data_IF_253062422366
#
_entry.id   IF_253062422366
#
_cell.length_a   1.000
_cell.length_b   1.000
_cell.length_c   1.000
_cell.angle_alpha   90.00
_cell.angle_beta   90.00
_cell.angle_gamma   90.00
#
_symmetry.space_group_name_H-M   'P 1'
#
loop_
_entity.id
_entity.type
_entity.pdbx_description
1 polymer ?
#
# COMPACT_ATOMS: atom_id res chain seq x y z
N UNK A 1 15.20 -11.48 -6.13
CA UNK A 1 14.08 -11.01 -5.93
C UNK A 1 13.56 -10.63 -7.37
N UNK A 2 12.01 -10.91 -7.58
CA UNK A 2 11.41 -11.38 -8.81
C UNK A 2 11.93 -10.40 -9.78
N UNK A 3 12.54 -9.14 -9.75
CA UNK A 3 12.71 -8.30 -11.00
C UNK A 3 14.44 -8.68 -11.43
N UNK A 4 14.98 -8.98 -10.23
CA UNK A 4 16.20 -9.27 -10.85
C UNK A 4 16.32 -10.91 -11.37
N UNK A 5 15.17 -11.69 -11.41
CA UNK A 5 14.99 -12.68 -12.13
C UNK A 5 14.50 -12.39 -13.51
N UNK A 6 14.08 -11.37 -13.77
CA UNK A 6 13.53 -11.18 -15.03
C UNK A 6 14.55 -10.80 -15.95
N UNK A 7 14.61 -11.80 -17.15
CA UNK A 7 15.46 -12.05 -18.12
C UNK A 7 14.66 -11.64 -19.68
N UNK A 8 14.71 -10.22 -20.25
CA UNK A 8 14.35 -10.11 -21.12
C UNK A 8 15.24 -8.95 -22.41
N UNK A 9 15.53 -9.79 -23.40
CA UNK A 9 16.81 -8.83 -24.24
C UNK A 9 15.66 -7.49 -24.25
N UNK A 10 14.23 -7.65 -25.22
CA UNK A 10 13.73 -6.25 -25.47
C UNK A 10 12.88 -5.61 -23.96
N UNK A 11 13.11 -5.89 -22.89
CA UNK A 11 12.75 -5.24 -21.77
C UNK A 11 13.44 -4.67 -20.81
N UNK A 12 13.25 -3.64 -19.78
CA UNK A 12 14.21 -3.33 -18.62
C UNK A 12 12.96 -3.33 -17.64
N UNK A 13 13.80 -4.61 -16.75
CA UNK A 13 13.08 -4.65 -15.36
C UNK A 13 13.09 -3.74 -14.70
N UNK A 14 12.54 -2.97 -13.76
CA UNK A 14 13.12 -1.90 -12.48
C UNK A 14 11.76 -2.06 -11.21
N UNK A 15 12.57 -1.76 -10.30
CA UNK A 15 12.09 -2.05 -8.92
C UNK A 15 10.71 -0.97 -8.63
N UNK A 16 10.57 -1.19 -7.68
CA UNK A 16 9.73 0.03 -7.21
C UNK A 16 9.06 -0.42 -6.14
N UNK A 17 9.83 0.04 -4.68
CA UNK A 17 9.77 -0.30 -3.30
C UNK A 17 9.57 0.63 -2.55
N UNK A 18 9.41 0.84 -0.97
CA UNK A 18 10.07 1.86 -0.05
C UNK A 18 11.28 2.02 0.25
N UNK A 19 12.14 0.92 0.38
CA UNK A 19 13.16 0.39 0.88
C UNK A 19 14.73 1.24 -0.04
N UNK A 20 13.92 1.65 -1.30
CA UNK A 20 14.59 1.67 -2.66
C UNK A 20 15.12 3.13 -2.21
N UNK A 21 16.35 3.54 -2.58
CA UNK A 21 16.85 5.22 -2.77
C UNK A 21 15.68 5.90 -3.76
N UNK A 22 16.01 7.51 -3.85
CA UNK A 22 15.00 8.24 -4.40
C UNK A 22 15.85 8.14 -5.70
N UNK A 23 16.95 8.07 -6.33
CA UNK A 23 17.52 7.79 -7.49
C UNK A 23 16.98 6.55 -7.87
N UNK A 24 17.16 5.76 -7.17
CA UNK A 24 16.15 3.78 -7.92
C UNK A 24 14.68 4.18 -8.22
N UNK A 25 14.31 4.67 -7.31
CA UNK A 25 12.87 4.83 -7.76
C UNK A 25 12.57 5.70 -8.94
N UNK A 26 13.19 7.12 -9.04
CA UNK A 26 13.26 7.71 -10.07
C UNK A 26 13.11 6.97 -11.28
N UNK A 27 14.40 5.83 -11.70
CA UNK A 27 14.05 5.07 -12.55
C UNK A 27 13.01 4.89 -13.09
N UNK A 28 11.91 5.13 -12.76
CA UNK A 28 10.41 4.43 -12.91
C UNK A 28 10.23 4.90 -14.23
N UNK A 29 10.47 6.50 -14.00
CA UNK A 29 10.01 7.52 -14.50
C UNK A 29 10.80 8.09 -16.01
N UNK A 30 12.17 7.44 -16.12
CA UNK A 30 13.07 7.39 -16.95
C UNK A 30 12.22 6.86 -18.52
N UNK A 31 12.33 7.31 -19.69
CA UNK A 31 12.16 7.37 -21.06
C UNK A 31 12.80 5.52 -21.18
N UNK A 32 12.81 4.77 -21.64
CA UNK A 32 13.78 3.54 -22.21
C UNK A 32 12.97 3.32 -23.82
N UNK A 33 14.10 3.50 -24.97
CA UNK A 33 13.73 3.87 -25.55
C UNK A 33 14.20 2.03 -26.71
N UNK A 34 12.99 1.63 -27.49
CA UNK A 34 13.09 0.24 -27.91
C UNK A 34 13.05 -0.93 -27.25
N UNK A 35 12.87 -0.61 -25.67
CA UNK A 35 12.71 -1.63 -24.94
C UNK A 35 11.54 -0.96 -23.76
N UNK A 36 10.63 -2.61 -23.61
CA UNK A 36 9.20 -2.30 -22.64
C UNK A 36 9.92 -2.42 -21.29
N UNK A 37 9.42 -0.97 -20.50
CA UNK A 37 9.02 -1.08 -19.62
C UNK A 37 8.24 -2.14 -18.49
N UNK A 38 8.92 -2.66 -17.74
CA UNK A 38 8.74 -3.86 -16.72
C UNK A 38 8.78 -3.51 -15.24
N UNK A 39 7.50 -2.95 -14.30
CA UNK A 39 8.14 -2.47 -13.08
C UNK A 39 7.31 -3.68 -12.23
N UNK A 40 8.08 -3.69 -11.25
CA UNK A 40 7.78 -5.02 -10.16
C UNK A 40 8.07 -4.04 -8.82
N UNK A 41 6.56 -3.51 -8.43
CA UNK A 41 6.32 -2.64 -7.52
C UNK A 41 5.33 -3.15 -6.41
N UNK A 42 5.33 -2.31 -5.53
CA UNK A 42 4.32 -2.60 -4.21
C UNK A 42 3.59 -1.75 -4.17
N UNK A 43 2.54 -1.57 -3.08
CA UNK A 43 1.14 -0.73 -3.35
C UNK A 43 2.26 0.76 -3.06
N UNK A 44 3.29 0.64 -3.02
CA UNK A 44 3.74 2.34 -2.95
C UNK A 44 3.36 2.85 -4.98
N UNK A 45 2.95 2.04 -5.17
CA UNK A 45 2.19 2.30 -6.79
C UNK A 45 1.15 2.53 -6.79
N UNK A 46 0.22 2.42 -5.72
CA UNK A 46 -1.20 2.72 -5.74
C UNK A 46 -1.46 4.09 -5.62
N UNK A 47 -0.72 5.04 -4.94
CA UNK A 47 -0.95 5.98 -4.67
C UNK A 47 0.08 6.91 -5.51
N UNK A 48 -0.40 8.51 -5.41
CA UNK A 48 -0.63 9.44 -6.00
C UNK A 48 0.59 9.88 -7.54
N UNK A 49 1.71 8.95 -7.74
CA UNK A 49 2.68 8.69 -8.91
C UNK A 49 2.41 8.30 -9.75
N UNK A 50 2.10 9.28 -10.96
CA UNK A 50 1.64 9.03 -12.60
C UNK A 50 2.89 8.02 -12.90
N UNK A 51 3.18 7.00 -13.52
CA UNK A 51 4.74 6.65 -14.25
C UNK A 51 3.94 6.90 -15.39
N UNK A 52 4.78 7.62 -16.50
CA UNK A 52 4.17 7.76 -17.86
C UNK A 52 4.18 6.42 -18.38
N UNK A 53 3.35 5.55 -19.59
CA UNK A 53 3.19 4.67 -20.32
C UNK A 53 2.98 3.32 -20.11
N UNK A 54 2.46 3.62 -18.81
CA UNK A 54 1.76 2.28 -18.03
C UNK A 54 0.62 2.06 -18.92
N UNK A 55 0.03 1.05 -19.50
CA UNK A 55 -0.66 0.64 -20.04
C UNK A 55 -1.19 -0.64 -19.63
N UNK A 56 -0.39 -1.42 -18.97
CA UNK A 56 -1.07 -2.83 -18.46
C UNK A 56 -0.26 -2.83 -16.93
N UNK A 57 -1.66 -3.31 -15.92
CA UNK A 57 -1.45 -3.52 -15.04
C UNK A 57 -1.65 -5.29 -14.56
N UNK A 58 -0.36 -5.51 -13.77
CA UNK A 58 -1.13 -7.25 -13.29
C UNK A 58 -1.20 -6.95 -11.87
N UNK A 59 -2.13 -7.04 -11.63
CA UNK A 59 -2.58 -7.56 -10.26
C UNK A 59 -2.32 -8.73 -9.79
N UNK A 60 -1.79 -9.13 -8.64
CA UNK A 60 -2.02 -10.10 -7.59
C UNK A 60 -2.92 -10.20 -7.00
N UNK A 61 -3.41 -9.00 -5.96
CA UNK A 61 -4.73 -9.25 -5.05
C UNK A 61 -3.80 -9.45 -4.13
N UNK A 62 -2.17 -9.19 -4.02
CA UNK A 62 -2.33 -9.38 -2.17
C UNK A 62 -1.28 -7.79 -2.51
N UNK A 63 -1.22 -7.92 -1.07
CA UNK A 63 -0.18 -6.52 -0.37
C UNK A 63 0.30 -7.18 1.29
N UNK A 64 1.35 -6.66 1.24
CA UNK A 64 1.78 -6.80 2.69
C UNK A 64 1.71 -5.40 3.67
N UNK A 65 1.04 -5.50 4.57
CA UNK A 65 0.49 -4.39 5.59
C UNK A 65 1.21 -4.92 7.00
N UNK A 66 1.52 -3.82 7.60
CA UNK A 66 1.66 -4.02 9.42
C UNK A 66 0.01 -4.05 10.04
N UNK A 67 0.55 -5.05 10.70
CA UNK A 67 -0.81 -5.39 11.41
C UNK A 67 -0.57 -5.17 12.72
N UNK A 68 -0.90 -4.50 14.33
CA UNK A 68 -1.00 -4.71 15.46
C UNK A 68 -1.66 -5.88 16.17
N UNK A 69 -0.47 -6.61 17.24
CA UNK A 69 -1.15 -7.88 17.38
C UNK A 69 -1.36 -7.16 18.91
N UNK A 70 -2.29 -7.05 19.68
CA UNK A 70 -2.21 -6.77 20.83
C UNK A 70 -1.73 -7.76 22.47
N UNK A 71 -2.09 -8.90 21.94
CA UNK A 71 -1.69 -9.70 22.78
C UNK A 71 -0.23 -10.09 22.77
N UNK A 72 0.27 -9.53 21.76
CA UNK A 72 2.12 -9.67 21.96
C UNK A 72 2.76 -7.86 22.22
N UNK A 73 1.93 -7.36 22.03
CA UNK A 73 2.04 -5.83 22.04
C UNK A 73 3.40 -5.41 20.62
N UNK A 74 3.39 -6.34 19.78
CA UNK A 74 4.18 -6.19 18.65
C UNK A 74 3.52 -5.83 17.13
N UNK A 75 4.03 -5.20 16.58
CA UNK A 75 3.89 -4.87 14.64
C UNK A 75 4.38 -5.56 13.84
N UNK A 76 3.34 -6.60 13.30
CA UNK A 76 3.68 -7.61 12.28
C UNK A 76 3.66 -7.18 11.01
N UNK A 77 4.51 -8.14 9.85
CA UNK A 77 4.26 -7.94 8.88
C UNK A 77 3.06 -8.81 8.10
N UNK A 78 1.98 -8.42 7.92
CA UNK A 78 1.26 -10.17 7.68
C UNK A 78 0.77 -9.59 5.83
N UNK A 79 1.32 -11.08 4.91
CA UNK A 79 0.64 -11.17 3.39
C UNK A 79 -1.26 -11.07 3.48
N UNK A 80 -1.36 -10.25 3.01
CA UNK A 80 -2.91 -10.65 3.12
C UNK A 80 -4.11 -9.89 1.23
N UNK A 81 -5.15 -9.85 1.27
CA UNK A 81 -5.95 -9.78 0.45
C UNK A 81 -5.85 -8.35 0.36
N UNK A 82 -6.15 -7.64 -0.35
CA UNK A 82 -6.15 -5.90 -0.92
C UNK A 82 -7.97 -5.93 -0.68
N UNK A 83 -8.45 -4.41 -0.56
CA UNK A 83 -9.42 -4.62 -0.37
C UNK A 83 -9.92 -4.20 -2.05
N UNK A 84 -11.54 -4.06 -2.27
CA UNK A 84 -12.12 -4.25 -3.45
C UNK A 84 -11.67 -2.40 -4.43
N UNK A 85 -11.84 -1.45 -2.69
CA UNK A 85 -11.11 -0.13 -3.56
C UNK A 85 -9.66 -0.17 -3.84
N UNK A 86 -8.80 -0.52 -3.14
CA UNK A 86 -7.38 -0.93 -3.55
C UNK A 86 -7.02 -1.59 -4.87
N UNK A 87 -7.45 -2.51 -5.74
CA UNK A 87 -7.76 -3.62 -6.80
C UNK A 87 -8.34 -2.47 -7.75
N UNK A 88 -9.36 -1.57 -7.42
CA UNK A 88 -9.56 -0.37 -8.21
C UNK A 88 -8.93 0.55 -8.83
N UNK A 89 -7.99 1.09 -7.37
CA UNK A 89 -6.87 1.85 -7.66
C UNK A 89 -6.04 1.62 -8.23
N UNK A 90 -5.59 0.24 -8.63
CA UNK A 90 -4.29 -0.72 -9.29
C UNK A 90 -5.04 -0.62 -10.45
N UNK A 91 -6.11 -0.72 -11.22
CA UNK A 91 -6.61 -0.72 -12.30
C UNK A 91 -6.50 0.72 -13.29
N UNK A 92 -7.14 1.28 -12.40
CA UNK A 92 -6.91 2.94 -12.46
C UNK A 92 -5.42 3.28 -13.28
N UNK A 93 -4.44 2.74 -12.93
CA UNK A 93 -2.97 2.94 -13.04
C UNK A 93 -2.47 2.74 -14.50
N UNK A 94 -3.57 1.58 -15.10
CA UNK A 94 -3.50 1.40 -16.66
C UNK A 94 -4.06 2.23 -17.86
N UNK A 95 -4.61 3.77 -16.82
CA UNK A 95 -5.66 3.99 -18.11
C UNK A 95 -4.99 5.84 -17.67
N UNK A 96 -3.83 6.28 -16.96
CA UNK A 96 -3.35 7.63 -17.09
C UNK A 96 -3.28 8.30 -18.45
N UNK A 97 -2.30 7.87 -18.45
CA UNK A 97 -1.98 8.24 -20.15
C UNK A 97 -2.94 8.18 -21.50
N UNK A 98 -3.47 6.74 -21.48
CA UNK A 98 -4.02 6.26 -22.85
C UNK A 98 -5.18 4.92 -22.30
N UNK A 99 -5.72 4.89 -23.17
CA UNK A 99 -6.26 3.43 -23.12
C UNK A 99 -5.36 2.08 -22.37
N UNK A 100 -5.83 1.13 -21.26
CA UNK A 100 -5.08 0.75 -21.06
C UNK A 100 -5.91 -1.08 -20.37
N UNK A 101 -5.12 -1.79 -19.77
CA UNK A 101 -5.71 -2.64 -19.15
C UNK A 101 -5.12 -3.69 -17.58
N UNK A 102 -6.14 -3.45 -16.87
CA UNK A 102 -5.65 -4.76 -15.89
C UNK A 102 -6.01 -6.12 -15.84
N UNK A 103 -5.08 -6.71 -15.61
CA UNK A 103 -5.24 -8.30 -15.44
C UNK A 103 -4.95 -8.75 -14.35
N UNK A 104 -6.15 -9.52 -13.54
CA UNK A 104 -6.17 -9.68 -11.94
C UNK A 104 -5.58 -11.12 -11.96
N UNK A 105 -4.92 -11.25 -11.29
CA UNK A 105 -4.59 -13.46 -11.06
C UNK A 105 -5.25 -14.00 -9.90
N UNK A 106 -6.67 -13.15 -9.39
CA UNK A 106 -7.20 -13.83 -8.94
C UNK A 106 -9.15 -13.61 -9.31
N UNK A 107 -9.73 -14.85 -9.00
CA UNK A 107 -10.96 -14.63 -9.86
C UNK A 107 -12.22 -13.62 -9.40
N UNK A 108 -13.30 -13.73 -10.02
CA UNK A 108 -14.15 -12.62 -9.43
C UNK A 108 -14.80 -13.16 -8.23
N UNK A 109 -15.13 -14.02 -7.82
CA UNK A 109 -15.17 -14.81 -6.40
C UNK A 109 -14.40 -14.18 -5.43
N UNK A 110 -12.90 -14.27 -5.44
CA UNK A 110 -11.83 -13.74 -4.81
C UNK A 110 -12.00 -12.26 -4.50
N UNK A 111 -12.76 -11.70 -6.14
CA UNK A 111 -12.42 -10.17 -6.04
C UNK A 111 -13.68 -10.07 -5.05
N UNK A 112 -14.76 -10.22 -4.89
CA UNK A 112 -15.80 -10.06 -4.45
C UNK A 112 -16.08 -10.58 -2.55
N UNK A 113 -15.50 -11.68 -2.41
CA UNK A 113 -14.69 -11.81 -0.84
C UNK A 113 -14.33 -11.31 -0.32
N UNK A 114 -13.42 -9.77 -1.01
CA UNK A 114 -12.72 -9.05 -0.30
C UNK A 114 -13.16 -7.60 0.29
N UNK A 115 -12.81 -6.81 1.01
CA UNK A 115 -13.44 -6.13 1.53
C UNK A 115 -13.33 -4.90 0.90
N UNK A 116 -14.83 -4.33 1.04
CA UNK A 116 -15.03 -2.64 0.32
C UNK A 116 -13.87 -1.81 0.13
N UNK A 117 -13.76 -1.65 1.38
CA UNK A 117 -12.27 -0.75 1.57
C UNK A 117 -11.48 -1.29 2.81
N UNK A 118 -10.45 -0.92 2.91
CA UNK A 118 -9.03 -0.87 3.80
C UNK A 118 -9.46 -0.72 5.16
N UNK A 119 -9.31 -1.16 5.84
CA UNK A 119 -9.54 -0.67 7.23
C UNK A 119 -8.96 -0.02 7.44
N UNK A 120 -9.23 1.11 8.43
CA UNK A 120 -8.51 2.67 8.51
C UNK A 120 -6.97 2.21 9.40
N UNK A 121 -6.16 3.07 9.29
CA UNK A 121 -4.59 2.95 9.50
C UNK A 121 -5.12 2.87 11.25
N UNK A 122 -5.32 3.95 11.57
CA UNK A 122 -5.53 4.20 13.21
C UNK A 122 -6.14 3.24 14.06
N UNK A 123 -7.01 2.28 13.53
CA UNK A 123 -7.33 1.06 13.63
C UNK A 123 -6.79 -0.29 13.67
N UNK A 124 -5.56 -0.08 12.90
CA UNK A 124 -4.83 -1.41 13.00
C UNK A 124 -3.04 -1.15 13.11
N UNK A 125 -3.41 -0.02 13.78
CA UNK A 125 -1.48 0.08 14.11
C UNK A 125 -1.40 0.38 15.45
N UNK A 126 -0.18 0.44 15.85
CA UNK A 126 0.52 1.19 17.22
C UNK A 126 -0.04 2.67 17.67
N UNK A 127 -0.35 2.89 18.29
CA UNK A 127 -1.40 4.12 18.77
C UNK A 127 -0.39 5.86 19.11
N UNK A 128 0.77 4.78 19.95
CA UNK A 128 1.54 5.32 20.74
C UNK A 128 2.33 6.98 20.35
N UNK A 129 2.60 6.73 19.01
CA UNK A 129 3.20 8.14 18.09
C UNK A 129 1.94 8.91 17.92
N UNK A 130 0.66 8.73 17.57
CA UNK A 130 -0.22 9.22 17.60
C UNK A 130 -0.31 10.37 18.51
N UNK A 131 -0.84 9.26 19.88
CA UNK A 131 -1.65 9.69 20.60
C UNK A 131 -0.41 10.49 21.66
N UNK A 132 0.82 10.84 21.52
CA UNK A 132 2.01 11.74 21.63
C UNK A 132 1.73 12.89 21.42
N UNK A 133 1.42 12.68 19.84
CA UNK A 133 0.94 13.82 19.10
C UNK A 133 -0.22 14.99 19.47
N UNK A 134 -1.01 14.14 19.83
CA UNK A 134 -2.61 14.74 20.35
C UNK A 134 -2.28 15.29 22.01
N UNK A 135 -1.43 14.88 22.55
CA UNK A 135 -1.04 14.89 23.82
C UNK A 135 -0.14 16.15 23.65
N UNK A 136 0.85 16.76 22.93
CA UNK A 136 1.68 18.03 22.53
C UNK A 136 1.13 18.90 22.32
N UNK A 137 -0.34 18.71 21.56
CA UNK A 137 -1.52 19.70 20.80
C UNK A 137 -2.25 20.05 22.15
N UNK A 138 -2.07 19.84 23.68
CA UNK A 138 -2.43 20.18 24.73
C UNK A 138 -4.52 19.48 24.76
N UNK A 139 -3.99 18.34 23.88
CA UNK A 139 -5.50 17.49 24.66
C UNK A 139 -5.29 16.39 24.90
N UNK A 140 -5.57 16.63 26.71
CA UNK A 140 -5.32 15.92 27.57
C UNK A 140 -6.44 14.71 28.19
N UNK A 141 -7.49 14.92 27.39
CA UNK A 141 -8.46 13.82 27.66
C UNK A 141 -8.65 13.14 25.75
N UNK A 142 -8.07 12.50 25.69
CA UNK A 142 -7.65 11.45 24.21
C UNK A 142 -9.38 10.95 24.04
N UNK A 143 -9.84 10.61 25.33
CA UNK A 143 -11.06 9.48 24.94
C UNK A 143 -11.94 10.71 24.48
N UNK A 144 -12.30 12.04 24.64
CA UNK A 144 -13.26 12.75 24.03
C UNK A 144 -12.73 13.40 23.11
N UNK A 145 -11.58 12.56 22.30
CA UNK A 145 -11.22 13.29 21.28
C UNK A 145 -11.76 13.07 20.03
N UNK A 146 -12.65 14.07 18.80
CA UNK A 146 -13.10 13.50 17.66
C UNK A 146 -12.59 12.79 17.02
N UNK A 147 -12.58 11.31 16.48
CA UNK A 147 -11.72 10.60 15.46
C UNK A 147 -13.00 10.59 14.27
N UNK A 148 -12.55 10.99 13.36
CA UNK A 148 -13.21 10.15 11.88
C UNK A 148 -13.51 8.88 12.15
N UNK A 149 -12.54 7.75 12.25
CA UNK A 149 -12.82 6.59 12.76
C UNK A 149 -11.90 5.94 13.99
N UNK A 150 -13.02 6.15 15.02
CA UNK A 150 -12.12 5.99 16.64
C UNK A 150 -11.44 4.48 16.63
N UNK A 151 -10.59 4.59 17.05
CA UNK A 151 -9.59 3.42 17.60
C UNK A 151 -10.38 2.32 18.58
N UNK A 152 -10.18 1.18 18.50
CA UNK A 152 -10.89 0.66 20.10
C UNK A 152 -10.13 1.22 21.22
N UNK A 153 -11.33 0.94 22.23
CA UNK A 153 -11.31 1.29 23.24
C UNK A 153 -9.42 0.91 23.77
N UNK A 154 -9.71 -0.67 24.32
CA UNK A 154 -8.27 -1.19 24.52
C UNK A 154 -6.89 -0.59 23.53
N UNK A 155 -7.24 -0.01 22.79
CA UNK A 155 -5.82 0.07 22.24
C UNK A 155 -5.11 1.63 22.68
N UNK A 156 -6.40 2.33 22.64
CA UNK A 156 -6.14 3.79 23.44
C UNK A 156 -5.26 3.28 24.84
N UNK A 157 -6.05 2.39 25.26
CA UNK A 157 -5.60 2.17 26.87
C UNK A 157 -4.13 1.52 27.37
N UNK A 158 -4.12 0.68 26.00
CA UNK A 158 -2.82 0.48 25.63
C UNK A 158 -1.12 1.29 25.63
N UNK A 159 -2.10 2.03 24.23
CA UNK A 159 -0.83 3.13 24.33
C UNK A 159 -1.15 4.23 25.04
N UNK A 160 -1.79 4.68 25.86
CA UNK A 160 -1.68 5.69 27.45
C UNK A 160 -0.33 4.75 28.31
N UNK A 161 -0.40 3.42 28.45
CA UNK A 161 0.47 3.02 29.14
C UNK A 161 1.76 2.46 29.38
N UNK A 162 1.99 2.61 27.51
CA UNK A 162 3.41 1.96 27.07
C UNK A 162 3.87 3.99 26.77
#
# INVERSE_FOLDING_TARGET
WACERFIAPSAVALPLHGKLSFEEQYRVFQNHPGRRKVIFATNIAETSLTIPGVKYVIDSGMVKESKYEPRTGMSILKVCWVSQSSARQRAGRAGRTEPGRCYRLYSQNDFDSMNFNQEPEIRRVHLGVAILRILALGIDNIADFDFVDAPVPEAIAMAVQN
#
